data_IF_952388280942
#
_entry.id   IF_952388280942
#
_cell.length_a   1.000
_cell.length_b   1.000
_cell.length_c   1.000
_cell.angle_alpha   90.00
_cell.angle_beta   90.00
_cell.angle_gamma   90.00
#
_symmetry.space_group_name_H-M   'P 1'
#
loop_
_entity.id
_entity.type
_entity.pdbx_description
1 polymer ?
#
# COMPACT_ATOMS: atom_id res chain seq x y z
N UNK A 1 -7.86 12.60 -24.50
CA UNK A 1 -7.21 11.94 -23.28
C UNK A 1 -6.20 10.96 -23.12
N UNK A 2 -5.00 10.88 -21.95
CA UNK A 2 -3.99 10.24 -21.98
C UNK A 2 -4.54 8.65 -21.46
N UNK A 3 -3.47 7.90 -22.22
CA UNK A 3 -4.16 6.59 -22.22
C UNK A 3 -2.96 5.76 -21.69
N UNK A 4 -2.92 4.55 -21.02
CA UNK A 4 -1.47 4.22 -19.59
C UNK A 4 -1.74 2.62 -19.82
N UNK A 5 -1.56 2.05 -21.15
CA UNK A 5 -1.61 0.47 -21.46
C UNK A 5 -0.26 0.01 -20.77
N UNK A 6 -0.14 -1.29 -20.57
CA UNK A 6 -1.13 -2.11 -20.04
C UNK A 6 -1.83 -2.17 -18.68
N UNK A 7 -0.86 -0.71 -17.96
CA UNK A 7 -1.36 -0.43 -16.40
C UNK A 7 -2.94 -0.24 -16.09
N UNK A 8 -3.52 0.83 -17.09
CA UNK A 8 -4.74 1.62 -16.81
C UNK A 8 -6.46 0.51 -17.12
N UNK A 9 -5.83 -0.64 -17.89
CA UNK A 9 -7.43 -1.19 -18.04
C UNK A 9 -7.16 -2.61 -17.01
N UNK A 10 -5.61 -2.75 -16.36
CA UNK A 10 -5.92 -3.75 -14.69
C UNK A 10 -6.67 -2.95 -13.83
N UNK A 11 -6.30 -1.60 -13.89
CA UNK A 11 -6.83 -1.03 -12.57
C UNK A 11 -7.96 -0.60 -12.75
N UNK A 12 -8.82 -0.63 -13.96
CA UNK A 12 -10.05 -0.43 -13.72
C UNK A 12 -10.45 -1.43 -13.55
N UNK A 13 -9.89 -2.57 -14.30
CA UNK A 13 -10.89 -3.65 -13.48
C UNK A 13 -10.83 -4.00 -11.66
N UNK A 14 -9.68 -4.02 -11.18
CA UNK A 14 -9.50 -3.96 -9.80
C UNK A 14 -10.57 -2.50 -9.23
N UNK A 15 -10.53 -1.59 -9.79
CA UNK A 15 -11.14 -0.22 -9.33
C UNK A 15 -13.12 -1.09 -9.28
N UNK A 16 -13.39 -1.72 -10.69
CA UNK A 16 -14.53 -1.98 -10.64
C UNK A 16 -14.63 -3.57 -9.93
N UNK A 17 -14.30 -4.27 -9.15
CA UNK A 17 -14.17 -5.34 -8.17
C UNK A 17 -14.40 -4.34 -7.00
N UNK A 18 -13.52 -3.28 -6.81
CA UNK A 18 -13.26 -2.90 -5.42
C UNK A 18 -14.83 -2.00 -5.20
N UNK A 19 -15.28 -1.29 -5.97
CA UNK A 19 -16.62 -0.41 -5.96
C UNK A 19 -18.04 -1.09 -6.07
N UNK A 20 -18.07 -2.27 -6.27
CA UNK A 20 -19.03 -3.02 -6.90
C UNK A 20 -19.03 -4.41 -6.34
N UNK A 21 -19.73 -4.96 -5.41
CA UNK A 21 -20.06 -6.04 -4.72
C UNK A 21 -20.21 -7.31 -5.91
N UNK A 22 -21.22 -6.56 -7.15
CA UNK A 22 -21.79 -7.45 -8.15
C UNK A 22 -20.60 -7.52 -9.47
N UNK A 23 -19.81 -7.11 -8.93
CA UNK A 23 -18.83 -6.86 -10.40
C UNK A 23 -18.21 -8.69 -10.78
N UNK A 24 -18.58 -8.75 -11.86
CA UNK A 24 -18.05 -10.55 -12.02
C UNK A 24 -16.69 -10.86 -12.01
N UNK A 25 -16.60 -11.82 -11.97
CA UNK A 25 -14.75 -12.56 -12.35
C UNK A 25 -13.63 -11.76 -11.18
N UNK A 26 -14.19 -11.30 -10.03
CA UNK A 26 -13.24 -11.39 -8.97
C UNK A 26 -12.47 -12.60 -8.26
N UNK A 27 -10.94 -12.74 -8.80
CA UNK A 27 -10.55 -14.06 -8.11
C UNK A 27 -9.70 -13.94 -6.50
N UNK A 28 -10.42 -12.07 -5.84
CA UNK A 28 -9.47 -12.48 -5.05
C UNK A 28 -10.44 -12.98 -4.08
N UNK A 29 -10.09 -13.61 -3.03
CA UNK A 29 -10.98 -14.12 -1.94
C UNK A 29 -10.55 -13.69 -0.85
N UNK A 30 -11.23 -13.80 0.40
CA UNK A 30 -11.10 -12.96 1.55
C UNK A 30 -10.02 -13.50 2.32
N UNK A 31 -9.15 -12.83 2.78
CA UNK A 31 -7.82 -13.10 3.52
C UNK A 31 -8.00 -13.25 5.14
N UNK A 32 -7.62 -14.82 5.01
CA UNK A 32 -7.83 -15.63 6.40
C UNK A 32 -6.06 -15.66 7.15
N UNK A 33 -5.34 -15.37 6.75
CA UNK A 33 -3.60 -15.13 6.64
C UNK A 33 -3.48 -14.93 7.92
N UNK A 34 -2.77 -14.81 8.80
CA UNK A 34 -2.06 -14.89 9.91
C UNK A 34 -0.52 -14.86 10.21
N UNK A 35 0.04 -13.77 11.08
CA UNK A 35 1.40 -14.71 11.25
C UNK A 35 1.53 -15.65 11.79
N UNK A 36 1.16 -16.58 12.62
CA UNK A 36 1.22 -17.19 13.01
C UNK A 36 0.80 -18.90 12.20
N UNK A 37 0.16 -18.38 10.58
CA UNK A 37 -0.15 -19.37 10.46
C UNK A 37 0.53 -18.57 8.57
N UNK A 38 1.99 -18.55 8.25
CA UNK A 38 2.35 -18.58 7.30
C UNK A 38 2.98 -20.07 6.97
N UNK A 39 2.62 -20.15 4.96
CA UNK A 39 2.42 -20.98 4.96
C UNK A 39 4.11 -21.26 4.10
N UNK A 40 4.91 -22.38 3.86
CA UNK A 40 4.46 -24.27 4.08
C UNK A 40 4.59 -24.11 5.73
N UNK A 41 5.38 -23.88 6.15
CA UNK A 41 5.47 -24.06 7.50
C UNK A 41 5.83 -22.48 7.94
N UNK A 42 5.62 -22.53 9.37
CA UNK A 42 5.78 -20.62 9.99
C UNK A 42 7.16 -20.88 10.55
N UNK A 43 8.00 -21.70 11.11
CA UNK A 43 9.47 -22.04 11.29
C UNK A 43 10.44 -21.57 9.90
N UNK A 44 10.13 -21.37 8.91
CA UNK A 44 10.28 -20.67 8.16
C UNK A 44 10.67 -19.39 7.89
N UNK A 45 9.97 -18.78 8.73
CA UNK A 45 9.82 -17.04 8.33
C UNK A 45 10.55 -16.51 10.37
N UNK A 46 11.42 -15.59 9.73
CA UNK A 46 11.82 -14.62 10.56
C UNK A 46 10.88 -13.08 10.84
N UNK A 47 10.57 -13.28 11.77
CA UNK A 47 9.24 -11.94 12.12
C UNK A 47 10.28 -11.37 13.17
N UNK A 48 10.41 -10.22 12.73
CA UNK A 48 10.16 -9.17 14.08
C UNK A 48 9.50 -8.06 13.45
N UNK A 49 8.84 -7.68 15.17
CA UNK A 49 7.97 -7.01 15.34
C UNK A 49 8.44 -5.76 16.53
N UNK A 50 8.59 -4.53 16.28
CA UNK A 50 8.86 -3.93 17.32
C UNK A 50 8.56 -2.62 17.98
N UNK A 51 8.43 -1.82 18.51
CA UNK A 51 7.24 -0.71 18.95
C UNK A 51 8.63 0.23 18.21
N UNK A 52 8.36 1.18 17.08
CA UNK A 52 9.14 2.42 16.81
C UNK A 52 8.39 3.66 16.24
N UNK A 53 9.60 4.31 16.78
CA UNK A 53 8.51 5.45 16.74
C UNK A 53 8.94 6.61 15.07
N UNK A 54 7.77 7.10 14.56
CA UNK A 54 8.11 7.76 13.47
C UNK A 54 8.96 9.06 13.65
N UNK A 55 9.33 9.27 12.48
CA UNK A 55 10.19 10.27 12.00
C UNK A 55 9.53 11.33 11.58
N UNK A 56 10.17 12.43 12.14
CA UNK A 56 9.83 13.66 11.60
C UNK A 56 8.88 14.44 10.33
N UNK A 57 8.73 13.20 9.03
CA UNK A 57 8.37 13.31 8.09
C UNK A 57 6.98 12.56 7.96
N UNK A 58 7.07 11.36 8.63
CA UNK A 58 5.86 10.15 8.95
C UNK A 58 4.44 11.26 9.17
N UNK A 59 5.40 11.98 10.66
CA UNK A 59 4.60 12.93 11.52
C UNK A 59 3.62 13.90 10.34
N UNK A 60 4.08 14.39 10.10
CA UNK A 60 3.96 15.64 9.03
C UNK A 60 2.72 14.92 7.75
N UNK A 61 3.28 13.87 7.21
CA UNK A 61 2.21 13.36 6.46
C UNK A 61 0.60 12.72 7.15
N UNK A 62 1.33 12.09 8.19
CA UNK A 62 -0.15 12.11 9.25
C UNK A 62 -0.57 13.57 9.43
N UNK A 63 -0.14 14.36 10.13
CA UNK A 63 -0.79 15.40 10.15
C UNK A 63 -1.37 16.24 9.22
N UNK A 64 -0.74 16.06 7.85
CA UNK A 64 -1.51 16.44 7.02
C UNK A 64 -2.93 15.96 6.31
N UNK A 65 -2.99 14.79 6.52
CA UNK A 65 -4.22 13.82 6.46
C UNK A 65 -4.99 14.03 7.68
N UNK A 66 -4.84 14.50 8.81
CA UNK A 66 -5.43 14.51 10.03
C UNK A 66 -5.70 13.36 11.00
N UNK A 67 -4.63 12.75 11.05
CA UNK A 67 -4.70 12.05 11.99
C UNK A 67 -3.76 12.32 12.96
N UNK A 68 -3.89 12.52 14.28
CA UNK A 68 -3.51 13.37 15.53
C UNK A 68 -1.90 12.33 16.06
N UNK A 69 -1.42 12.90 15.76
CA UNK A 69 0.31 12.68 16.28
C UNK A 69 0.33 12.89 17.41
N UNK A 70 0.15 14.23 18.25
CA UNK A 70 0.80 15.11 19.07
C UNK A 70 0.68 14.30 20.66
N UNK A 71 0.02 13.72 20.66
CA UNK A 71 0.32 12.33 22.20
C UNK A 71 0.91 11.42 21.89
N UNK A 72 1.31 10.72 20.45
CA UNK A 72 2.70 9.39 20.08
C UNK A 72 3.67 10.42 21.01
N UNK A 73 4.10 11.43 19.78
CA UNK A 73 5.56 12.38 20.24
C UNK A 73 5.79 12.92 21.49
N UNK A 74 5.02 12.87 22.22
CA UNK A 74 5.24 12.87 23.72
C UNK A 74 4.82 11.96 24.57
N UNK A 75 5.02 10.73 23.77
CA UNK A 75 4.47 9.48 24.41
C UNK A 75 6.05 8.54 24.83
N UNK A 76 6.43 8.06 25.75
CA UNK A 76 7.58 7.46 26.02
C UNK A 76 7.30 5.83 25.18
N UNK A 77 6.21 5.45 25.14
CA UNK A 77 5.70 4.36 24.21
C UNK A 77 4.84 4.86 22.71
N UNK A 78 5.67 4.14 21.55
CA UNK A 78 4.59 3.91 20.31
C UNK A 78 3.73 4.05 20.53
N UNK A 79 2.61 4.31 19.34
CA UNK A 79 1.79 3.65 19.22
C UNK A 79 1.45 3.06 18.04
N UNK A 80 3.13 3.07 17.07
CA UNK A 80 3.17 2.18 15.62
C UNK A 80 4.46 0.70 15.90
N UNK A 81 4.48 0.28 15.11
CA UNK A 81 4.84 -0.87 14.96
C UNK A 81 5.62 -0.81 13.65
N UNK A 82 7.25 -1.17 13.85
CA UNK A 82 8.33 -1.55 12.60
C UNK A 82 7.96 -2.88 12.74
N UNK A 83 7.66 -3.57 11.38
CA UNK A 83 7.70 -4.94 11.35
C UNK A 83 8.62 -5.58 10.07
N UNK A 84 9.44 -6.41 9.96
CA UNK A 84 10.06 -7.31 9.00
C UNK A 84 9.49 -8.42 9.43
N UNK A 85 8.95 -8.69 8.03
CA UNK A 85 8.84 -10.51 7.62
C UNK A 85 9.83 -11.39 6.68
N UNK A 86 10.52 -12.16 6.67
CA UNK A 86 11.39 -12.72 6.01
C UNK A 86 11.39 -14.33 5.74
N UNK A 87 11.46 -14.82 4.75
CA UNK A 87 11.65 -15.84 5.03
C UNK A 87 12.83 -16.03 4.45
N UNK A 88 13.21 -17.50 5.54
CA UNK A 88 14.72 -17.40 6.22
C UNK A 88 15.40 -18.98 4.89
N UNK A 89 14.28 -19.32 4.40
CA UNK A 89 14.70 -20.50 3.43
C UNK A 89 13.76 -20.76 2.20
N UNK A 90 14.88 -20.61 1.29
CA UNK A 90 13.84 -20.61 -0.26
C UNK A 90 13.82 -19.35 -1.11
N UNK A 91 12.33 -19.73 -1.60
CA UNK A 91 12.79 -18.14 -2.64
C UNK A 91 12.45 -17.10 -1.86
N UNK A 92 13.08 -15.93 -2.27
CA UNK A 92 13.06 -14.72 -1.62
C UNK A 92 11.55 -13.73 -1.13
N UNK A 93 11.29 -14.27 -0.42
CA UNK A 93 9.88 -13.56 -0.01
C UNK A 93 10.37 -12.77 1.20
N UNK A 94 9.95 -11.03 1.02
CA UNK A 94 10.47 -10.19 2.30
C UNK A 94 9.25 -8.89 1.88
N UNK A 95 9.18 -8.55 3.46
CA UNK A 95 7.65 -7.75 3.79
C UNK A 95 8.45 -6.65 4.71
N UNK A 96 8.92 -5.57 4.55
CA UNK A 96 9.41 -4.47 5.55
C UNK A 96 8.01 -3.54 5.69
N UNK A 97 7.82 -2.94 6.58
CA UNK A 97 6.73 -1.58 6.99
C UNK A 97 7.07 -1.37 8.60
N UNK A 98 5.58 -0.37 8.41
CA UNK A 98 5.03 0.04 9.80
C UNK A 98 3.79 0.52 9.41
N UNK A 99 3.48 -0.10 10.99
CA UNK A 99 1.97 -0.26 10.90
C UNK A 99 1.49 0.85 11.91
N UNK A 100 0.46 1.46 11.83
CA UNK A 100 -0.05 2.06 13.32
C UNK A 100 -1.92 2.33 13.50
N UNK A 101 -2.54 3.17 14.21
CA UNK A 101 -3.56 3.55 14.68
C UNK A 101 -4.17 4.08 12.86
N UNK A 102 -5.02 3.03 12.15
CA UNK A 102 -5.41 3.64 10.40
C UNK A 102 -4.95 4.02 9.28
N UNK A 103 -3.26 3.22 9.59
CA UNK A 103 -2.25 3.78 8.99
C UNK A 103 -1.51 2.03 8.32
N UNK A 104 -1.02 2.12 7.21
CA UNK A 104 0.09 0.89 6.91
C UNK A 104 1.18 2.02 5.92
N UNK A 105 2.15 1.97 6.21
CA UNK A 105 3.34 2.47 5.41
C UNK A 105 4.07 0.82 5.03
N UNK A 106 4.05 0.52 3.87
CA UNK A 106 4.65 -0.53 3.21
C UNK A 106 6.04 -0.09 2.36
N UNK A 107 7.19 -0.38 3.05
CA UNK A 107 9.05 0.19 2.58
C UNK A 107 9.07 -0.64 1.46
N UNK A 108 9.42 -1.72 1.67
CA UNK A 108 9.61 -3.47 0.69
C UNK A 108 8.86 -4.49 0.94
N UNK A 109 9.00 -4.57 -0.12
CA UNK A 109 8.34 -6.08 -1.16
C UNK A 109 9.14 -6.31 -1.89
N UNK A 110 9.35 -7.77 -1.41
CA UNK A 110 9.49 -8.68 -2.77
C UNK A 110 8.85 -10.87 -2.66
N UNK A 111 8.71 -10.64 -3.81
CA UNK A 111 8.13 -11.81 -3.80
C UNK A 111 8.57 -12.67 -5.21
N UNK A 112 9.89 -13.91 -5.14
CA UNK A 112 9.56 -14.43 -6.38
C UNK A 112 8.57 -14.57 -6.95
N UNK A 113 8.56 -14.82 -7.95
CA UNK A 113 7.35 -14.77 -9.37
C UNK A 113 6.95 -16.00 -9.29
N UNK A 114 7.59 -17.28 -8.92
CA UNK A 114 7.33 -18.59 -8.86
C UNK A 114 7.31 -19.18 -7.33
N UNK A 115 7.38 -17.90 -6.30
CA UNK A 115 7.44 -18.95 -5.27
C UNK A 115 5.31 -19.52 -4.87
N UNK A 116 5.14 -20.19 -4.05
CA UNK A 116 3.88 -20.80 -3.45
C UNK A 116 3.70 -20.03 -1.94
N UNK A 117 4.99 -18.78 -1.92
CA UNK A 117 4.81 -18.14 -0.33
C UNK A 117 3.39 -17.13 -0.59
N UNK A 118 3.09 -16.72 0.45
CA UNK A 118 1.72 -15.40 0.61
C UNK A 118 2.11 -14.16 -0.25
N UNK A 119 0.76 -13.82 -0.87
CA UNK A 119 0.91 -12.40 -1.87
C UNK A 119 1.21 -11.60 -0.76
N UNK A 120 1.66 -10.51 -1.29
CA UNK A 120 1.75 -9.31 -0.53
C UNK A 120 0.72 -8.35 0.05
N UNK A 121 -0.41 -8.78 -0.76
CA UNK A 121 -1.33 -8.26 0.05
C UNK A 121 -1.76 -9.10 1.04
N UNK A 122 -1.61 -10.05 1.36
CA UNK A 122 -1.81 -10.97 2.25
C UNK A 122 -1.22 -10.89 3.49
N UNK A 123 0.01 -10.63 3.38
CA UNK A 123 1.50 -10.76 4.04
C UNK A 123 0.70 -8.98 4.98
N UNK A 124 0.99 -8.38 4.02
CA UNK A 124 0.11 -6.82 5.02
C UNK A 124 -0.79 -6.87 5.54
N UNK A 125 -1.94 -7.35 5.14
CA UNK A 125 -3.39 -7.58 6.12
C UNK A 125 -2.30 -8.52 7.31
N UNK A 126 -2.03 -9.77 7.19
CA UNK A 126 -1.48 -10.27 8.88
C UNK A 126 -0.66 -9.64 9.21
N UNK A 127 0.31 -8.27 8.89
CA UNK A 127 0.92 -7.42 9.76
C UNK A 127 0.02 -6.80 10.01
N UNK A 128 -0.62 -5.58 9.52
CA UNK A 128 -1.60 -4.87 10.15
C UNK A 128 -2.93 -5.43 11.18
N UNK A 129 -3.31 -6.45 11.13
CA UNK A 129 -4.68 -7.07 11.75
C UNK A 129 -3.76 -7.71 12.73
N UNK A 130 -2.38 -7.94 13.12
CA UNK A 130 -1.48 -8.54 14.49
C UNK A 130 -2.09 -7.64 15.63
N UNK A 131 -2.07 -6.64 15.42
CA UNK A 131 -2.06 -5.14 16.25
C UNK A 131 -2.89 -4.13 16.15
N UNK A 132 -4.16 -4.31 14.95
CA UNK A 132 -5.23 -2.75 14.83
C UNK A 132 -6.36 -3.99 13.82
N UNK A 133 -7.26 -3.26 14.08
CA UNK A 133 -8.60 -3.78 13.65
C UNK A 133 -8.92 -2.96 12.28
N UNK A 134 -9.13 -4.19 11.58
CA UNK A 134 -8.86 -3.60 9.50
C UNK A 134 -9.96 -2.24 9.24
N UNK A 135 -11.07 -2.62 9.81
CA UNK A 135 -12.15 -1.38 9.82
C UNK A 135 -11.89 -0.04 10.20
N UNK A 136 -11.25 0.32 11.13
CA UNK A 136 -9.98 1.42 10.73
C UNK A 136 -9.11 1.92 10.32
N UNK A 137 -8.81 0.89 9.43
CA UNK A 137 -7.89 1.46 8.13
C UNK A 137 -8.16 2.50 7.17
N UNK A 138 -7.31 3.63 6.93
CA UNK A 138 -7.96 4.94 6.11
C UNK A 138 -7.00 5.09 5.39
N UNK A 139 -5.39 4.88 5.53
CA UNK A 139 -4.68 5.25 4.31
C UNK A 139 -3.48 4.33 4.54
N UNK A 140 -3.02 4.00 3.17
CA UNK A 140 -2.37 3.08 2.85
C UNK A 140 -0.66 3.74 1.99
N UNK A 141 0.24 3.83 2.77
CA UNK A 141 1.50 4.54 2.24
C UNK A 141 2.52 3.61 1.30
N UNK A 142 2.75 3.53 0.22
CA UNK A 142 3.84 2.79 0.21
C UNK A 142 5.48 3.40 -0.46
N UNK A 143 6.33 3.49 0.58
CA UNK A 143 7.44 4.42 0.45
C UNK A 143 8.41 4.19 -0.04
N UNK A 144 9.31 4.62 -0.44
CA UNK A 144 10.78 4.42 -1.23
C UNK A 144 10.26 3.38 -2.40
N UNK A 145 9.24 4.00 -3.25
CA UNK A 145 8.98 2.69 -4.65
C UNK A 145 10.44 2.11 -5.15
N UNK A 146 10.56 1.27 -4.83
CA UNK A 146 12.19 0.70 -5.48
C UNK A 146 11.36 -0.34 -6.57
N UNK A 147 10.29 -0.41 -6.51
CA UNK A 147 9.86 -1.87 -7.98
C UNK A 147 9.56 -0.57 -9.20
N UNK A 148 10.87 -1.60 -10.02
CA UNK A 148 10.97 -0.21 -10.91
C UNK A 148 9.94 0.06 -12.08
N UNK A 149 8.68 -1.31 -12.06
CA UNK A 149 7.98 -0.73 -13.04
C UNK A 149 6.82 0.32 -12.48
N UNK A 150 6.17 0.09 -11.14
CA UNK A 150 5.83 1.21 -10.41
C UNK A 150 6.79 2.83 -10.32
N UNK A 151 7.79 2.62 -10.08
CA UNK A 151 9.04 3.78 -10.43
C UNK A 151 8.98 4.60 -11.05
N UNK A 152 9.30 3.67 -12.23
CA UNK A 152 9.81 4.09 -14.04
C UNK A 152 7.94 4.36 -14.45
N UNK A 153 6.58 3.86 -14.05
CA UNK A 153 5.62 4.90 -14.29
C UNK A 153 5.50 6.01 -14.08
N UNK A 154 5.77 6.42 -12.65
CA UNK A 154 5.43 7.66 -11.51
C UNK A 154 6.72 8.65 -12.22
N UNK A 155 8.08 8.13 -12.73
CA UNK A 155 8.83 9.29 -13.51
C UNK A 155 8.49 9.13 -14.91
N UNK A 156 7.76 8.40 -15.41
CA UNK A 156 7.51 9.11 -16.91
C UNK A 156 6.35 9.52 -17.29
N UNK A 157 5.48 9.68 -16.34
CA UNK A 157 3.89 9.64 -16.88
C UNK A 157 3.29 10.83 -15.51
N UNK A 158 4.32 10.66 -14.72
CA UNK A 158 3.29 11.95 -13.51
C UNK A 158 4.59 12.94 -13.36
N UNK A 159 5.91 12.66 -13.20
CA UNK A 159 6.61 13.53 -13.15
C UNK A 159 7.44 13.66 -14.77
N UNK A 160 6.72 13.84 -15.93
CA UNK A 160 7.37 13.76 -17.31
C UNK A 160 7.86 14.75 -17.28
N UNK A 161 9.36 15.20 -18.11
CA UNK A 161 9.39 16.80 -18.33
C UNK A 161 8.77 17.10 -18.90
N UNK A 162 8.33 18.69 -18.88
CA UNK A 162 7.37 19.54 -20.05
C UNK A 162 5.65 19.34 -19.14
N UNK A 163 5.71 18.82 -17.98
CA UNK A 163 4.34 18.54 -17.48
C UNK A 163 3.96 20.01 -16.52
N UNK A 164 2.98 20.38 -16.74
CA UNK A 164 2.80 21.48 -14.75
C UNK A 164 3.34 21.43 -13.75
N UNK A 165 3.50 19.74 -13.65
CA UNK A 165 3.59 18.89 -12.63
C UNK A 165 5.14 18.95 -12.17
N UNK A 166 5.83 19.71 -12.62
CA UNK A 166 7.40 20.24 -12.52
C UNK A 166 7.56 20.92 -11.60
N UNK A 167 6.61 21.68 -11.25
CA UNK A 167 7.27 22.83 -10.00
C UNK A 167 5.95 22.70 -9.12
N UNK A 168 6.05 23.00 -8.18
CA UNK A 168 6.92 22.36 -6.86
C UNK A 168 7.41 21.29 -6.88
N UNK A 169 8.78 20.58 -6.63
CA UNK A 169 9.31 19.54 -6.64
C UNK A 169 8.09 18.08 -5.47
N UNK A 170 7.56 18.95 -4.44
CA UNK A 170 7.21 18.75 -3.16
C UNK A 170 5.64 18.61 -3.37
N UNK A 171 5.38 18.94 -4.58
CA UNK A 171 3.88 18.81 -4.70
C UNK A 171 3.24 17.43 -4.25
N UNK A 172 2.53 17.33 -3.82
CA UNK A 172 1.12 16.39 -3.23
C UNK A 172 0.20 16.17 -4.72
N UNK A 173 0.33 15.55 -5.97
CA UNK A 173 -0.37 15.68 -6.55
C UNK A 173 -1.48 14.16 -6.48
N UNK A 174 -2.68 14.28 -6.43
CA UNK A 174 -3.94 13.75 -5.98
C UNK A 174 -4.49 13.59 -7.03
N UNK A 175 -5.40 12.18 -7.52
CA UNK A 175 -6.01 11.87 -8.38
C UNK A 175 -7.15 11.23 -7.24
N UNK A 176 -8.48 11.13 -8.01
CA UNK A 176 -10.15 10.66 -7.56
C UNK A 176 -10.14 9.83 -9.33
N UNK A 177 -11.05 8.81 -8.83
CA UNK A 177 -11.50 7.99 -10.01
C UNK A 177 -11.82 7.89 -11.25
N UNK A 178 -11.75 9.14 -10.84
CA UNK A 178 -12.79 9.68 -12.81
C UNK A 178 -11.39 10.19 -13.79
N UNK A 179 -10.10 10.04 -13.01
CA UNK A 179 -9.02 9.96 -13.87
C UNK A 179 -8.12 8.96 -14.22
N UNK A 180 -7.60 9.13 -15.42
CA UNK A 180 -6.78 7.78 -16.53
C UNK A 180 -5.59 7.06 -15.38
N UNK A 181 -5.50 8.44 -14.56
CA UNK A 181 -3.75 8.30 -13.98
C UNK A 181 -3.90 7.30 -12.13
N UNK A 182 -5.23 7.34 -11.91
CA UNK A 182 -5.87 6.55 -10.95
C UNK A 182 -5.65 5.12 -11.01
N UNK A 183 -6.37 4.99 -12.31
CA UNK A 183 -6.54 3.74 -12.55
C UNK A 183 -5.31 2.66 -13.11
N UNK A 184 -4.31 3.84 -14.20
CA UNK A 184 -2.76 3.51 -14.23
C UNK A 184 -1.78 3.34 -13.07
N UNK A 185 -2.12 3.95 -12.16
CA UNK A 185 -1.42 3.94 -10.52
C UNK A 185 -2.08 2.92 -9.87
N UNK A 186 -3.26 2.63 -9.88
CA UNK A 186 -3.75 1.22 -9.29
C UNK A 186 -3.20 -0.16 -10.10
N UNK A 187 -3.16 -0.13 -11.57
CA UNK A 187 -2.71 -1.55 -12.57
C UNK A 187 -1.21 -1.59 -12.17
N UNK A 188 -0.04 -0.63 -11.77
CA UNK A 188 1.22 -0.86 -11.51
C UNK A 188 1.42 -1.96 -10.12
N UNK A 189 2.55 -2.73 -10.32
CA UNK A 189 2.53 -3.77 -8.99
C UNK A 189 2.33 -3.23 -7.80
N UNK A 190 2.74 -1.95 -7.43
CA UNK A 190 2.25 -1.59 -5.80
C UNK A 190 0.81 -1.31 -6.16
N UNK A 191 0.01 -1.07 -6.96
CA UNK A 191 -0.91 -0.65 -6.99
C UNK A 191 -2.19 -1.95 -6.72
N UNK A 192 -1.29 -3.18 -7.36
CA UNK A 192 -1.88 -4.08 -7.16
C UNK A 192 -2.29 -4.72 -6.27
N UNK A 193 -0.92 -4.90 -5.20
CA UNK A 193 -0.93 -4.96 -3.93
C UNK A 193 -1.51 -4.46 -2.73
N UNK A 194 -1.84 -3.05 -3.22
CA UNK A 194 -3.00 -2.41 -2.20
C UNK A 194 -4.63 -2.89 -2.68
N UNK A 195 -4.83 -2.69 -3.95
CA UNK A 195 -5.90 -3.32 -4.68
C UNK A 195 -6.45 -4.49 -3.86
N UNK A 196 -5.90 -5.82 -4.34
CA UNK A 196 -5.99 -6.62 -3.95
C UNK A 196 -6.05 -6.90 -1.92
N UNK A 197 -5.23 -6.05 -1.42
CA UNK A 197 -4.97 -5.72 -0.56
C UNK A 197 -6.67 -5.33 0.06
N UNK A 198 -7.27 -4.18 -0.58
CA UNK A 198 -8.59 -3.81 -0.04
C UNK A 198 -9.57 -5.27 -0.29
N UNK A 199 -9.53 -5.65 -1.55
CA UNK A 199 -10.74 -6.39 -1.93
C UNK A 199 -10.70 -7.88 -0.96
N UNK A 200 -9.51 -8.48 -0.55
CA UNK A 200 -8.95 -9.58 0.47
C UNK A 200 -9.64 -8.77 1.91
N UNK A 201 -9.27 -8.13 2.24
CA UNK A 201 -9.54 -7.59 3.16
C UNK A 201 -10.74 -6.84 4.00
N UNK A 202 -11.61 -6.64 2.92
CA UNK A 202 -13.00 -5.25 3.21
C UNK A 202 -13.89 -6.14 2.52
N UNK A 203 -14.02 -6.97 0.65
CA UNK A 203 -14.73 -8.02 0.54
C UNK A 203 -14.77 -6.97 -0.41
N UNK A 204 -15.32 -6.93 -2.01
CA UNK A 204 -15.74 -6.15 -3.17
C UNK A 204 -17.21 -5.59 -2.49
N UNK A 205 -17.28 -3.79 -3.15
CA UNK A 205 -18.23 -3.26 -2.74
C UNK A 205 -18.30 -2.56 -1.07
N UNK A 206 -17.09 -3.01 -0.38
CA UNK A 206 -17.51 -2.61 0.97
C UNK A 206 -16.53 -1.42 1.47
N UNK A 207 -15.32 -1.04 0.86
CA UNK A 207 -14.19 -0.23 0.76
C UNK A 207 -13.82 0.69 -0.47
N UNK A 208 -13.62 1.57 -0.50
CA UNK A 208 -13.01 1.91 -2.25
C UNK A 208 -11.52 2.97 -1.75
N UNK A 209 -11.15 2.85 -2.42
CA UNK A 209 -9.99 3.87 -3.07
C UNK A 209 -10.52 5.02 -3.45
N UNK A 210 -10.67 5.96 -2.65
CA UNK A 210 -11.21 7.52 -2.89
C UNK A 210 -9.95 8.18 -3.57
N UNK A 211 -8.91 8.31 -3.26
CA UNK A 211 -7.75 8.91 -3.88
C UNK A 211 -6.56 8.50 -4.04
N UNK A 212 -5.62 8.95 -4.88
CA UNK A 212 -4.19 8.31 -4.94
C UNK A 212 -3.25 9.17 -4.85
N UNK A 213 -2.40 9.77 -4.21
CA UNK A 213 -1.67 10.58 -4.04
C UNK A 213 -0.21 10.23 -4.56
N UNK A 214 0.09 11.12 -5.38
CA UNK A 214 1.88 10.66 -5.43
C UNK A 214 2.25 12.10 -5.06
N UNK A 215 3.69 11.68 -4.25
CA UNK A 215 4.64 13.36 -3.81
C UNK A 215 6.16 12.55 -3.43
N UNK A 216 7.03 13.55 -3.97
CA UNK A 216 8.50 12.97 -3.73
C UNK A 216 9.04 12.80 -2.12
N UNK A 217 9.53 12.64 -1.69
CA UNK A 217 10.19 12.36 -0.31
C UNK A 217 11.85 11.59 0.11
N UNK A 218 12.24 12.12 0.60
CA UNK A 218 13.97 11.30 0.71
C UNK A 218 14.55 11.09 -0.58
N UNK A 219 13.97 11.45 -1.77
CA UNK A 219 14.67 11.85 -2.93
C UNK A 219 13.76 10.51 -3.70
N UNK A 220 12.89 9.76 -3.37
CA UNK A 220 12.54 8.42 -3.84
C UNK A 220 10.75 9.37 -4.03
N UNK A 221 10.06 8.62 -5.21
CA UNK A 221 8.40 8.79 -5.36
C UNK A 221 7.66 8.25 -4.26
N UNK A 222 6.93 8.41 -3.73
CA UNK A 222 6.25 7.85 -2.19
C UNK A 222 4.35 7.63 -3.17
N UNK A 223 3.73 6.74 -2.86
CA UNK A 223 2.16 6.30 -3.07
C UNK A 223 1.38 6.75 -1.74
N UNK A 224 0.31 7.63 -1.67
CA UNK A 224 -0.52 7.31 -0.80
C UNK A 224 -1.99 6.59 -1.21
N UNK A 225 -2.44 5.80 -0.76
CA UNK A 225 -3.88 5.41 -1.22
C UNK A 225 -5.19 6.05 0.07
N UNK A 226 -5.96 6.04 -0.42
CA UNK A 226 -7.17 6.70 0.73
C UNK A 226 -8.24 5.95 0.68
N UNK A 227 -8.39 5.31 1.86
CA UNK A 227 -9.52 4.50 1.81
C UNK A 227 -10.69 4.96 2.50
N UNK A 228 -12.06 4.64 1.93
CA UNK A 228 -13.59 4.99 2.58
C UNK A 228 -14.02 4.53 2.14
N UNK A 229 -15.59 3.93 2.89
CA UNK A 229 -16.77 3.61 2.44
C UNK A 229 -17.20 3.89 1.01
N UNK A 230 -17.52 2.52 0.44
CA UNK A 230 -18.56 2.71 -0.52
C UNK A 230 -19.83 3.39 -0.37
#
# INVERSE_FOLDING_TARGET
>A
MATFPPWQSTGQQIRKWIQSANEPGCTVSRITLTLDTLPPHRTDWDINSEAEHLDPEHYKWLEHVGIPTTADRLSRTSAYWGTIVMKSEGALTSWTGMTGPSVIFINKVERARNSNDPYMSELTHAVYTKDFKIEGLKHIWVTDIQNDDTALFVNKHVYAPGTELQYPRDAVITWDPSYPHFDALLGTPMGKIVGYFILGAFGQGMRRISHISVFRSFGAPQLRFDIAPV
#
